data_IF_573998015360
#
_entry.id   IF_573998015360
#
_cell.length_a   1.000
_cell.length_b   1.000
_cell.length_c   1.000
_cell.angle_alpha   90.00
_cell.angle_beta   90.00
_cell.angle_gamma   90.00
#
_symmetry.space_group_name_H-M   'P 1'
#
loop_
_entity.id
_entity.type
_entity.pdbx_description
1 polymer ?
#
# COMPACT_ATOMS: atom_id res chain seq x y z
N UNK A 1 0.64 25.56 13.71
CA UNK A 1 1.94 24.40 13.84
C UNK A 1 1.55 23.65 12.43
N UNK A 2 3.03 23.33 11.87
CA UNK A 2 3.46 22.75 10.78
C UNK A 2 2.57 21.35 10.64
N UNK A 3 2.03 21.45 9.20
CA UNK A 3 1.17 20.41 8.63
C UNK A 3 1.83 18.84 8.22
N UNK A 4 1.95 17.68 8.36
CA UNK A 4 2.18 16.43 7.49
C UNK A 4 0.77 15.82 7.51
N UNK A 5 0.58 15.15 6.29
CA UNK A 5 0.24 14.33 5.57
C UNK A 5 0.65 12.86 5.51
N UNK A 6 0.38 11.99 5.74
CA UNK A 6 1.04 10.25 5.76
C UNK A 6 -0.10 9.75 5.22
N UNK A 7 0.91 9.01 4.11
CA UNK A 7 -0.32 8.37 2.97
C UNK A 7 0.34 6.93 3.14
N UNK A 8 -0.28 5.92 3.20
CA UNK A 8 -0.14 4.19 3.51
C UNK A 8 -0.65 3.30 3.21
N UNK A 9 -1.01 2.34 2.98
CA UNK A 9 -2.03 1.16 2.97
C UNK A 9 -2.23 0.42 4.06
N UNK A 10 -2.20 -0.64 4.27
CA UNK A 10 -2.73 -1.54 5.86
C UNK A 10 -1.61 -1.40 6.97
N UNK A 11 -0.78 -1.43 6.45
CA UNK A 11 0.52 -1.32 7.35
C UNK A 11 0.74 0.53 7.77
N UNK A 12 -0.27 0.77 7.59
CA UNK A 12 -0.50 2.54 8.06
C UNK A 12 -2.07 2.65 8.54
N UNK A 13 -2.54 2.24 9.03
CA UNK A 13 -3.96 1.46 9.29
C UNK A 13 -3.68 1.65 10.99
N UNK A 14 -2.59 0.82 11.84
CA UNK A 14 -2.86 1.12 13.02
C UNK A 14 -1.99 -0.25 13.13
N UNK A 15 -1.88 -1.05 14.65
CA UNK A 15 -1.46 -2.07 15.06
C UNK A 15 -2.47 -3.16 14.72
N UNK A 16 -2.03 -4.52 14.33
CA UNK A 16 -2.92 -5.53 14.28
C UNK A 16 -2.42 -6.66 15.06
N UNK A 17 -3.19 -7.61 15.83
CA UNK A 17 -2.98 -9.18 16.32
C UNK A 17 -4.72 -9.58 15.88
N UNK A 18 -3.59 -11.00 16.78
CA UNK A 18 -4.43 -12.20 16.16
C UNK A 18 -6.10 -12.27 16.91
N UNK A 19 -7.03 -12.54 16.09
CA UNK A 19 -8.47 -12.62 16.13
C UNK A 19 -8.53 -14.02 16.24
N UNK A 20 -8.63 -14.48 17.42
CA UNK A 20 -8.67 -16.50 18.21
C UNK A 20 -10.30 -16.61 18.30
N UNK A 21 -10.88 -15.93 17.76
CA UNK A 21 -12.11 -16.27 18.04
C UNK A 21 -13.11 -16.79 16.70
N UNK A 22 -12.19 -17.16 15.37
CA UNK A 22 -12.57 -18.09 14.58
C UNK A 22 -11.16 -19.60 14.97
N UNK A 23 -10.77 -19.38 15.86
CA UNK A 23 -9.73 -20.34 15.98
C UNK A 23 -11.18 -22.10 16.22
N UNK A 24 -10.64 -22.79 15.08
CA UNK A 24 -11.41 -23.77 14.92
C UNK A 24 -10.86 -24.79 16.92
N UNK A 25 -12.35 -25.52 17.08
CA UNK A 25 -12.24 -25.99 18.20
C UNK A 25 -10.34 -26.94 18.46
N UNK A 26 -10.16 -26.88 19.18
CA UNK A 26 -8.33 -27.34 19.51
C UNK A 26 -7.45 -28.28 18.57
N UNK A 27 -8.58 -29.50 18.36
CA UNK A 27 -8.18 -30.97 17.81
C UNK A 27 -7.47 -30.54 16.42
N UNK A 28 -8.10 -29.70 15.81
CA UNK A 28 -7.55 -29.46 14.09
C UNK A 28 -7.08 -27.81 13.90
N UNK A 29 -5.33 -27.57 14.09
CA UNK A 29 -4.92 -26.42 14.17
C UNK A 29 -4.36 -26.75 12.46
N UNK A 30 -4.84 -27.60 11.79
CA UNK A 30 -4.47 -27.45 10.05
C UNK A 30 -6.09 -26.62 9.44
N UNK A 31 -7.38 -26.79 10.53
CA UNK A 31 -8.15 -25.86 10.27
C UNK A 31 -8.51 -24.59 10.88
N UNK A 32 -7.28 -24.46 11.99
CA UNK A 32 -7.84 -22.53 12.45
C UNK A 32 -7.55 -21.44 11.46
N UNK A 33 -8.56 -20.91 11.20
CA UNK A 33 -8.41 -19.60 10.86
C UNK A 33 -8.38 -18.72 11.01
N UNK A 34 -6.83 -18.70 11.66
CA UNK A 34 -6.29 -17.52 12.05
C UNK A 34 -6.86 -15.87 11.11
N UNK A 35 -7.74 -15.39 11.43
CA UNK A 35 -8.40 -13.70 10.91
C UNK A 35 -6.93 -12.47 11.55
N UNK A 36 -6.14 -11.66 10.94
CA UNK A 36 -5.60 -10.44 11.45
C UNK A 36 -7.01 -9.72 12.02
N UNK A 37 -7.14 -8.89 12.93
CA UNK A 37 -7.75 -7.90 13.43
C UNK A 37 -6.92 -6.87 13.96
N UNK A 38 -7.52 -5.40 13.34
CA UNK A 38 -7.00 -4.21 13.76
C UNK A 38 -7.15 -4.00 15.43
N UNK A 39 -6.10 -4.08 16.15
CA UNK A 39 -6.67 -4.00 17.48
C UNK A 39 -6.04 -2.65 17.67
N UNK A 40 -5.77 -1.93 17.64
CA UNK A 40 -5.19 -0.20 17.92
C UNK A 40 -4.90 0.84 16.45
N UNK A 41 -5.69 1.36 16.77
CA UNK A 41 -5.57 2.56 15.79
C UNK A 41 -3.85 3.28 15.45
N UNK A 42 -3.59 2.84 16.64
CA UNK A 42 -2.27 3.66 17.11
C UNK A 42 -1.35 2.54 15.92
N UNK A 43 -0.39 3.74 14.60
CA UNK A 43 0.20 3.07 14.08
C UNK A 43 1.94 3.64 14.26
N UNK A 44 3.11 2.83 13.54
CA UNK A 44 4.04 3.29 13.72
C UNK A 44 4.34 5.15 13.60
N UNK A 45 3.71 5.78 12.90
CA UNK A 45 3.49 6.95 13.15
C UNK A 45 3.40 7.70 14.68
N UNK A 46 2.76 7.24 15.15
CA UNK A 46 3.09 7.25 16.79
C UNK A 46 4.09 7.50 17.50
N UNK A 47 5.15 6.78 17.13
CA UNK A 47 6.27 6.26 17.69
C UNK A 47 7.48 6.75 17.00
N UNK A 48 7.37 8.28 16.43
CA UNK A 48 8.23 9.19 15.49
C UNK A 48 7.91 10.50 16.36
N UNK A 49 9.30 10.55 17.19
CA UNK A 49 9.43 11.66 17.98
C UNK A 49 9.23 13.17 17.03
N UNK A 50 9.87 12.66 16.22
CA UNK A 50 9.97 14.24 15.04
C UNK A 50 8.56 14.72 14.75
N UNK A 51 7.69 13.75 14.31
CA UNK A 51 6.30 14.20 13.65
C UNK A 51 5.47 14.69 15.39
N UNK A 52 5.91 14.62 16.62
CA UNK A 52 5.15 14.92 17.59
C UNK A 52 4.70 16.81 17.52
N UNK A 53 5.99 17.04 16.53
CA UNK A 53 5.94 18.80 16.68
C UNK A 53 5.29 18.79 15.46
N UNK A 54 4.40 18.54 14.24
CA UNK A 54 3.31 18.54 13.80
C UNK A 54 1.80 18.12 13.76
N UNK A 55 1.05 18.89 13.15
CA UNK A 55 -0.37 18.66 12.65
C UNK A 55 -0.35 17.46 12.06
N UNK A 56 -0.51 16.19 12.38
CA UNK A 56 -0.34 14.81 11.47
C UNK A 56 -1.95 14.30 10.80
N UNK A 57 -2.18 14.99 9.59
CA UNK A 57 -2.86 13.53 9.30
C UNK A 57 -3.15 12.03 8.64
N UNK A 58 -3.11 11.60 8.90
CA UNK A 58 -2.96 9.77 8.34
C UNK A 58 -3.97 9.86 7.41
N UNK A 59 -3.98 9.17 6.60
CA UNK A 59 -4.82 8.40 5.47
C UNK A 59 -4.26 7.35 5.04
N UNK A 60 -5.05 6.26 5.88
CA UNK A 60 -4.17 4.69 5.56
C UNK A 60 -5.61 4.24 4.13
N UNK A 61 -5.09 3.65 3.04
CA UNK A 61 -6.20 3.23 2.27
C UNK A 61 -6.01 1.77 2.05
N UNK A 62 -6.29 0.79 3.08
CA UNK A 62 -6.04 -0.52 3.05
C UNK A 62 -6.60 -1.32 2.01
N UNK A 63 -5.25 -2.64 1.31
CA UNK A 63 -6.02 -3.15 -0.26
C UNK A 63 -5.08 -2.41 -0.88
N UNK A 64 -5.13 -1.08 -0.80
CA UNK A 64 -4.88 0.12 -1.91
C UNK A 64 -3.45 -0.16 -1.94
N UNK A 65 -3.54 0.84 -3.36
CA UNK A 65 -2.05 1.30 -4.15
C UNK A 65 -2.00 2.49 -4.42
N UNK A 66 -0.76 2.90 -5.77
CA UNK A 66 -0.20 3.62 -6.21
C UNK A 66 -1.65 4.69 -6.70
N UNK A 67 -2.73 3.85 -7.71
CA UNK A 67 -3.45 4.68 -8.20
C UNK A 67 -4.47 5.32 -6.98
N UNK A 68 -4.53 4.43 -6.21
CA UNK A 68 -5.77 5.12 -4.98
C UNK A 68 -5.15 6.52 -5.05
N UNK A 69 -3.60 6.74 -4.35
CA UNK A 69 -2.84 7.92 -4.18
C UNK A 69 -2.75 8.71 -4.95
N UNK A 70 -3.04 8.53 -6.61
CA UNK A 70 -2.82 9.30 -7.78
C UNK A 70 -4.37 10.10 -7.12
N UNK A 71 -5.38 9.14 -6.85
CA UNK A 71 -7.18 9.73 -7.09
C UNK A 71 -6.99 10.76 -6.08
N UNK A 72 -6.17 10.13 -4.87
CA UNK A 72 -6.29 11.23 -3.30
C UNK A 72 -5.73 12.32 -3.57
N UNK A 73 -4.33 12.31 -3.98
CA UNK A 73 -3.85 13.54 -4.41
C UNK A 73 -4.20 14.97 -5.70
N UNK A 74 -4.50 14.28 -6.74
CA UNK A 74 -5.12 14.98 -7.63
C UNK A 74 -6.72 15.44 -6.95
N UNK A 75 -7.40 15.31 -6.59
CA UNK A 75 -8.29 15.48 -5.45
C UNK A 75 -8.01 16.49 -4.62
N UNK A 76 -7.31 16.35 -3.83
CA UNK A 76 -6.02 16.79 -2.92
C UNK A 76 -5.69 18.67 -3.33
N UNK A 77 -5.46 18.22 -4.83
CA UNK A 77 -4.81 19.14 -5.72
C UNK A 77 -5.84 19.93 -6.37
N UNK A 78 -6.81 19.80 -7.03
CA UNK A 78 -7.85 20.32 -7.15
C UNK A 78 -8.86 21.20 -6.09
N UNK A 79 -9.20 20.49 -4.92
CA UNK A 79 -9.82 21.29 -3.81
C UNK A 79 -8.77 21.67 -3.01
N UNK A 80 -7.63 22.62 -3.67
CA UNK A 80 -6.38 23.33 -3.31
C UNK A 80 -5.81 22.98 -1.44
N UNK A 81 -6.38 21.86 -1.33
CA UNK A 81 -6.36 21.30 0.34
C UNK A 81 -4.25 21.13 0.19
N UNK A 82 -3.66 20.37 -0.82
CA UNK A 82 -2.44 19.71 -0.84
C UNK A 82 -1.55 20.76 -0.46
N UNK A 83 -1.45 21.88 -0.95
CA UNK A 83 -0.96 23.43 -1.14
C UNK A 83 -1.36 24.29 0.01
N UNK A 84 -2.14 23.97 0.26
CA UNK A 84 -3.11 24.95 1.44
C UNK A 84 -2.88 24.33 2.85
N UNK A 85 -3.20 23.04 2.89
CA UNK A 85 -2.82 21.80 4.30
C UNK A 85 -1.97 21.61 4.65
N UNK A 86 -0.44 21.49 3.48
CA UNK A 86 0.49 20.50 3.93
C UNK A 86 1.89 21.19 3.67
N UNK A 87 2.96 20.78 4.55
CA UNK A 87 3.98 21.65 4.52
C UNK A 87 4.79 20.19 4.11
N UNK A 88 4.50 18.83 4.85
CA UNK A 88 5.54 17.58 5.01
C UNK A 88 4.78 16.90 4.61
N UNK A 89 4.91 15.84 3.20
CA UNK A 89 3.99 14.31 3.36
C UNK A 89 5.55 13.47 3.63
N UNK A 90 4.52 11.86 4.24
CA UNK A 90 5.18 11.02 4.16
C UNK A 90 4.52 9.66 3.17
N UNK A 91 5.06 8.81 2.59
CA UNK A 91 4.26 8.00 1.89
C UNK A 91 5.33 6.36 2.17
N UNK A 92 4.43 5.58 3.17
CA UNK A 92 4.21 4.47 3.60
C UNK A 92 4.56 3.52 1.91
N UNK A 93 5.23 3.26 1.38
CA UNK A 93 4.82 2.18 -0.27
C UNK A 93 4.62 0.80 0.27
N UNK A 94 3.77 0.45 -0.26
CA UNK A 94 2.83 -0.98 -0.25
C UNK A 94 4.63 -2.05 -0.65
N UNK A 95 3.92 -3.15 0.02
CA UNK A 95 4.60 -4.51 -0.08
C UNK A 95 4.68 -4.91 -1.93
N UNK A 96 3.85 -4.64 -2.57
CA UNK A 96 3.52 -4.95 -3.98
C UNK A 96 3.39 -3.36 -4.49
N UNK A 97 3.64 -3.78 -5.74
CA UNK A 97 3.06 -2.41 -6.62
C UNK A 97 1.33 -2.38 -7.08
N UNK A 98 0.82 -2.29 -5.99
CA UNK A 98 -0.87 -2.32 -6.51
C UNK A 98 -1.59 -1.24 -7.25
N UNK A 99 -2.33 -1.61 -7.95
CA UNK A 99 -3.09 -0.46 -8.98
C UNK A 99 -4.43 -0.76 -8.68
N UNK A 100 -5.27 0.32 -7.29
CA UNK A 100 -6.48 0.09 -7.66
C UNK A 100 -7.23 1.19 -7.50
N UNK A 101 -8.05 1.65 -7.71
CA UNK A 101 -9.16 2.72 -7.97
C UNK A 101 -10.09 2.65 -6.29
N UNK A 102 -10.13 3.84 -6.09
CA UNK A 102 -11.45 4.23 -5.45
C UNK A 102 -12.70 4.56 -6.25
N UNK A 103 -13.80 4.14 -6.01
CA UNK A 103 -14.84 4.72 -6.25
C UNK A 103 -15.07 5.86 -6.49
N UNK A 104 -15.26 6.84 -7.40
CA UNK A 104 -14.68 8.40 -7.36
C UNK A 104 -16.03 9.10 -6.64
N UNK A 105 -17.37 8.49 -7.00
CA UNK A 105 -18.20 9.18 -5.59
C UNK A 105 -17.66 9.10 -3.77
N UNK A 106 -16.70 7.77 -3.93
CA UNK A 106 -16.56 7.66 -2.50
C UNK A 106 -15.44 8.87 -2.12
N UNK A 107 -14.54 8.74 -3.11
CA UNK A 107 -13.45 9.86 -2.88
C UNK A 107 -13.83 11.32 -3.03
N UNK A 108 -14.61 11.83 -3.33
CA UNK A 108 -15.02 12.97 -4.02
C UNK A 108 -16.43 13.28 -2.49
N UNK A 109 -17.18 12.63 -1.92
CA UNK A 109 -17.62 12.64 -0.75
C UNK A 109 -16.69 12.62 0.24
N UNK A 110 -16.11 12.02 0.15
CA UNK A 110 -14.93 11.86 1.21
C UNK A 110 -14.18 13.15 1.34
N UNK A 111 -13.62 13.73 0.38
CA UNK A 111 -12.90 15.08 0.27
C UNK A 111 -14.04 16.48 0.75
N UNK A 112 -15.52 16.56 -0.09
CA UNK A 112 -16.06 17.46 0.08
C UNK A 112 -16.89 17.21 1.30
N UNK A 113 -16.33 16.18 2.00
CA UNK A 113 -17.10 16.26 3.83
C UNK A 113 -16.09 16.68 4.96
N UNK A 114 -14.63 16.81 4.02
CA UNK A 114 -13.56 17.41 5.24
C UNK A 114 -13.14 15.95 5.70
N UNK A 115 -13.49 15.21 5.37
CA UNK A 115 -13.09 13.59 6.09
C UNK A 115 -13.98 13.27 7.07
N UNK A 116 -15.09 14.07 7.38
CA UNK A 116 -15.64 13.91 8.82
C UNK A 116 -16.38 12.80 9.19
N UNK A 117 -16.90 11.84 8.26
CA UNK A 117 -17.84 10.66 8.07
C UNK A 117 -16.33 9.70 8.59
N UNK A 118 -14.87 9.56 8.27
CA UNK A 118 -14.06 8.42 8.73
C UNK A 118 -12.89 9.16 9.63
N UNK A 119 -13.29 10.14 10.17
CA UNK A 119 -11.86 10.97 11.05
C UNK A 119 -12.37 10.45 12.23
N UNK A 120 -10.87 10.00 12.88
CA UNK A 120 -11.08 9.72 14.15
C UNK A 120 -9.35 10.60 15.05
N UNK A 121 -9.55 11.18 15.55
CA UNK A 121 -8.61 12.03 16.55
C UNK A 121 -7.97 10.87 17.52
N UNK A 122 -6.95 10.78 17.30
CA UNK A 122 -6.17 9.65 18.10
C UNK A 122 -4.55 10.62 18.74
N UNK A 123 -4.20 10.75 19.73
CA UNK A 123 -2.85 11.49 20.21
C UNK A 123 -2.64 12.49 19.22
N UNK A 124 -3.93 13.25 19.18
CA UNK A 124 -3.59 14.61 18.24
C UNK A 124 -3.06 14.65 16.99
N UNK A 125 -3.75 13.24 16.32
CA UNK A 125 -3.61 12.81 15.28
C UNK A 125 -4.63 12.54 14.00
N UNK A 126 -4.83 13.50 13.26
CA UNK A 126 -6.60 13.17 12.44
C UNK A 126 -5.95 11.80 11.80
N UNK A 127 -6.71 10.82 11.89
CA UNK A 127 -6.84 9.06 11.76
C UNK A 127 -7.71 9.61 10.72
N UNK A 128 -8.13 9.04 9.36
CA UNK A 128 -8.51 8.67 8.54
C UNK A 128 -8.21 7.04 7.41
N UNK A 129 -9.08 6.27 7.69
CA UNK A 129 -9.23 5.12 7.10
C UNK A 129 -9.85 5.04 6.46
N UNK A 130 -9.24 4.93 4.83
CA UNK A 130 -10.51 4.38 3.41
C UNK A 130 -10.30 3.49 3.42
N UNK A 131 -11.25 2.44 3.60
CA UNK A 131 -11.74 0.72 3.35
C UNK A 131 -12.20 1.79 1.81
N UNK A 132 -12.39 0.92 0.87
CA UNK A 132 -13.49 0.52 0.06
C UNK A 132 -14.17 -0.14 0.40
N UNK A 133 -15.74 0.03 0.75
CA UNK A 133 -16.45 -1.32 0.75
C UNK A 133 -17.01 -2.10 -0.22
N UNK A 134 -16.53 -1.74 -1.48
CA UNK A 134 -16.46 -2.12 -2.86
C UNK A 134 -15.00 -1.98 -3.57
N UNK A 135 -13.69 -1.99 -2.65
CA UNK A 135 -12.34 -2.05 -4.13
C UNK A 135 -12.62 -3.31 -4.78
N UNK A 136 -12.03 -3.08 -5.76
CA UNK A 136 -11.53 -4.10 -6.55
C UNK A 136 -9.51 -3.83 -6.89
N UNK A 137 -9.15 -4.47 -6.20
CA UNK A 137 -8.02 -5.57 -5.48
C UNK A 137 -6.51 -6.13 -6.47
N UNK A 138 -5.75 -5.43 -7.33
CA UNK A 138 -4.81 -6.45 -8.07
C UNK A 138 -3.33 -6.70 -7.18
N UNK A 139 -3.10 -7.69 -7.07
CA UNK A 139 -1.45 -8.08 -6.41
C UNK A 139 -0.89 -8.75 -7.86
N UNK A 140 0.31 -8.00 -7.94
CA UNK A 140 1.33 -8.32 -8.74
C UNK A 140 2.36 -8.98 -8.00
N UNK A 141 1.94 -10.68 -7.90
CA UNK A 141 2.44 -11.78 -7.92
C UNK A 141 2.66 -12.83 -8.88
N UNK A 142 3.45 -12.84 -9.69
CA UNK A 142 3.68 -14.23 -10.24
C UNK A 142 3.74 -15.35 -10.49
N UNK A 143 3.37 -15.92 -8.94
CA UNK A 143 3.33 -16.83 -8.48
C UNK A 143 2.11 -17.32 -7.97
N UNK A 144 1.99 -18.65 -8.24
CA UNK A 144 0.98 -19.77 -8.47
C UNK A 144 -0.37 -19.13 -7.12
N UNK A 145 -1.26 -18.66 -7.24
CA UNK A 145 -2.67 -19.19 -6.37
C UNK A 145 -3.85 -19.26 -7.15
N UNK A 146 -4.28 -20.43 -7.14
CA UNK A 146 -5.82 -20.84 -7.85
C UNK A 146 -7.20 -19.55 -7.32
N UNK A 147 -7.52 -18.97 -8.38
CA UNK A 147 -8.46 -18.07 -8.17
C UNK A 147 -8.63 -16.74 -7.16
N UNK A 148 -8.66 -15.83 -7.66
CA UNK A 148 -9.14 -14.74 -6.82
C UNK A 148 -10.89 -14.36 -6.20
N UNK A 149 -11.08 -14.28 -4.77
CA UNK A 149 -12.23 -14.20 -4.65
C UNK A 149 -13.34 -13.57 -5.25
N UNK A 150 -14.47 -13.76 -5.63
CA UNK A 150 -15.49 -13.14 -6.64
C UNK A 150 -15.60 -11.64 -6.28
N UNK A 151 -14.88 -10.74 -5.54
CA UNK A 151 -15.02 -9.24 -5.41
C UNK A 151 -14.39 -8.15 -6.18
N UNK A 152 -13.82 -8.90 -7.17
CA UNK A 152 -12.27 -8.48 -6.90
C UNK A 152 -12.28 -8.18 -9.06
N UNK A 153 -12.97 -7.21 -9.51
CA UNK A 153 -13.50 -7.05 -10.88
C UNK A 153 -12.35 -5.50 -10.78
N UNK A 154 -11.15 -5.15 -10.98
CA UNK A 154 -10.24 -4.09 -11.40
C UNK A 154 -10.69 -3.53 -12.30
N UNK A 155 -10.07 -2.17 -13.26
CA UNK A 155 -9.82 -1.84 -14.48
C UNK A 155 -8.60 -2.33 -15.13
N UNK A 156 -7.38 -2.90 -14.67
CA UNK A 156 -6.79 -4.32 -14.89
C UNK A 156 -7.08 -5.37 -15.73
N UNK A 157 -7.75 -6.72 -14.47
CA UNK A 157 -8.58 -7.89 -14.70
C UNK A 157 -9.79 -7.36 -15.91
N UNK A 158 -10.21 -5.86 -16.38
CA UNK A 158 -11.19 -5.39 -17.35
C UNK A 158 -10.27 -5.59 -18.49
N UNK A 159 -9.06 -4.98 -18.33
CA UNK A 159 -8.23 -4.34 -19.67
C UNK A 159 -7.78 -6.00 -19.61
N UNK A 160 -7.53 -6.95 -19.07
CA UNK A 160 -6.81 -8.21 -19.53
C UNK A 160 -7.98 -8.88 -20.02
N UNK A 161 -8.94 -9.11 -19.60
CA UNK A 161 -10.07 -9.52 -19.66
C UNK A 161 -10.77 -9.54 -21.34
N UNK A 162 -10.48 -7.79 -21.55
CA UNK A 162 -10.72 -7.41 -22.56
C UNK A 162 -9.73 -7.58 -23.38
N UNK A 163 -7.99 -7.57 -23.00
CA UNK A 163 -7.51 -8.15 -24.62
C UNK A 163 -6.93 -9.49 -24.19
N UNK A 164 -7.87 -10.38 -23.67
CA UNK A 164 -7.69 -11.90 -23.77
C UNK A 164 -8.84 -11.71 -24.69
N UNK A 165 -9.92 -11.45 -24.90
CA UNK A 165 -10.92 -11.32 -25.77
C UNK A 165 -10.55 -10.95 -26.97
N UNK A 166 -9.69 -9.89 -27.23
CA UNK A 166 -9.37 -9.47 -28.33
C UNK A 166 -7.99 -10.08 -29.20
N UNK A 167 -7.51 -11.36 -27.73
CA UNK A 167 -6.15 -11.84 -28.20
C UNK A 167 -6.86 -12.94 -28.72
N UNK A 168 -8.27 -13.62 -27.98
CA UNK A 168 -8.63 -14.82 -28.45
C UNK A 168 -9.46 -14.51 -29.79
N UNK A 169 -10.02 -13.37 -30.07
CA UNK A 169 -10.59 -13.44 -31.59
C UNK A 169 -9.41 -13.28 -32.51
N UNK A 170 -8.15 -12.49 -32.16
CA UNK A 170 -7.12 -12.97 -33.37
C UNK A 170 -6.65 -14.20 -33.58
N UNK A 171 -6.66 -15.12 -31.98
CA UNK A 171 -6.14 -16.74 -32.30
C UNK A 171 -7.47 -17.40 -33.34
N UNK A 172 -8.55 -17.20 -32.77
CA UNK A 172 -9.76 -17.42 -33.97
C UNK A 172 -9.25 -17.27 -35.94
N UNK A 173 -8.95 -16.35 -35.31
CA UNK A 173 -8.13 -16.00 -36.92
C UNK A 173 -7.08 -16.59 -37.75
N UNK A 174 -6.42 -17.09 -36.20
CA UNK A 174 -5.02 -17.99 -36.75
C UNK A 174 -4.76 -19.40 -36.70
N UNK A 175 -6.02 -20.25 -36.70
CA UNK A 175 -7.41 -21.30 -36.86
C UNK A 175 -6.34 -22.66 -36.94
N UNK A 176 -4.79 -22.75 -37.81
CA UNK A 176 -4.46 -23.19 -37.83
C UNK A 176 -2.92 -24.15 -37.22
N UNK A 177 -2.81 -23.31 -36.13
CA UNK A 177 -1.73 -24.30 -35.06
C UNK A 177 -2.44 -24.50 -33.64
N UNK A 178 -2.33 -25.25 -33.22
CA UNK A 178 -2.89 -25.89 -31.95
C UNK A 178 -2.23 -25.69 -31.08
N UNK A 179 -1.11 -25.54 -31.31
CA UNK A 179 0.27 -25.31 -30.07
C UNK A 179 1.07 -24.06 -29.64
N UNK A 180 -0.28 -22.89 -29.99
CA UNK A 180 -0.25 -21.72 -29.73
C UNK A 180 -0.69 -21.21 -28.18
N UNK A 181 -2.07 -21.28 -27.84
CA UNK A 181 -2.81 -21.07 -27.22
C UNK A 181 -2.55 -20.73 -25.88
N UNK A 182 -1.57 -21.45 -25.03
CA UNK A 182 -1.24 -21.70 -24.01
C UNK A 182 0.10 -20.62 -23.59
N UNK A 183 1.15 -20.34 -24.75
CA UNK A 183 2.08 -19.54 -25.15
C UNK A 183 1.49 -18.13 -24.98
N UNK A 184 0.26 -17.65 -25.27
CA UNK A 184 -0.32 -16.68 -25.50
C UNK A 184 -0.65 -15.85 -24.32
N UNK A 185 -1.37 -16.48 -23.31
CA UNK A 185 -2.35 -16.66 -22.12
C UNK A 185 -0.83 -16.19 -21.08
N UNK A 186 0.70 -17.27 -21.10
CA UNK A 186 1.47 -16.51 -19.94
C UNK A 186 1.56 -15.33 -20.38
N UNK A 187 2.42 -15.47 -21.56
CA UNK A 187 2.95 -13.68 -22.47
C UNK A 187 1.99 -12.50 -22.24
N UNK A 188 0.93 -12.81 -22.37
CA UNK A 188 -0.57 -11.42 -21.91
C UNK A 188 -0.40 -11.47 -20.23
N UNK A 189 -0.14 -12.36 -19.58
CA UNK A 189 -0.51 -12.08 -18.16
C UNK A 189 0.49 -11.73 -18.04
N UNK A 190 2.21 -11.67 -18.29
CA UNK A 190 3.12 -11.24 -17.99
C UNK A 190 3.63 -9.86 -18.77
N UNK A 191 2.96 -9.71 -19.78
CA UNK A 191 2.59 -8.20 -20.74
C UNK A 191 1.72 -7.09 -19.54
N UNK A 192 0.81 -7.48 -18.96
CA UNK A 192 -0.47 -6.97 -18.33
C UNK A 192 0.36 -6.78 -16.92
N UNK A 193 0.62 -7.68 -16.27
CA UNK A 193 1.10 -7.55 -15.23
C UNK A 193 2.27 -7.63 -14.94
N UNK A 194 3.08 -7.10 -15.87
CA UNK A 194 4.96 -7.12 -15.41
C UNK A 194 4.85 -6.12 -16.19
N UNK A 195 5.12 -5.88 -17.30
CA UNK A 195 5.69 -4.38 -18.15
C UNK A 195 4.73 -3.77 -18.09
N UNK A 196 3.40 -3.80 -18.24
CA UNK A 196 2.51 -2.66 -18.06
C UNK A 196 2.14 -2.13 -16.74
N UNK A 197 1.79 -2.99 -16.18
CA UNK A 197 1.60 -2.91 -14.28
C UNK A 197 2.56 -1.53 -13.71
N UNK A 198 3.93 -2.25 -14.43
CA UNK A 198 4.84 -1.46 -14.24
C UNK A 198 5.22 -0.17 -14.56
N UNK A 199 4.41 0.47 -15.89
CA UNK A 199 4.80 1.41 -16.34
C UNK A 199 3.04 2.13 -15.79
N UNK A 200 2.62 2.08 -15.50
CA UNK A 200 1.46 2.26 -14.68
C UNK A 200 1.73 2.79 -12.99
N UNK A 201 2.03 2.38 -12.55
CA UNK A 201 2.94 2.35 -11.41
C UNK A 201 4.08 3.47 -11.35
N UNK A 202 4.71 3.19 -12.31
CA UNK A 202 5.90 4.21 -12.96
C UNK A 202 5.29 5.64 -12.87
N UNK A 203 3.86 5.92 -14.02
CA UNK A 203 3.47 6.79 -13.97
C UNK A 203 2.54 7.46 -12.64
N UNK A 204 2.27 6.28 -11.86
CA UNK A 204 1.71 6.86 -10.48
C UNK A 204 2.48 7.69 -9.95
N UNK A 205 3.59 6.80 -9.92
CA UNK A 205 4.92 7.47 -8.70
C UNK A 205 5.56 8.75 -9.15
N UNK A 206 5.61 8.89 -10.16
CA UNK A 206 5.92 10.36 -10.96
C UNK A 206 4.88 11.40 -11.02
N UNK A 207 3.64 11.21 -10.97
CA UNK A 207 2.67 12.20 -10.93
C UNK A 207 2.71 12.66 -9.40
N UNK A 208 2.49 11.50 -8.64
CA UNK A 208 2.44 12.55 -6.99
C UNK A 208 3.95 12.83 -6.82
N UNK A 209 5.11 12.48 -7.67
CA UNK A 209 6.33 13.20 -6.90
C UNK A 209 6.00 14.59 -8.09
N UNK A 210 5.51 14.80 -8.81
CA UNK A 210 5.15 16.49 -9.70
C UNK A 210 4.02 17.18 -8.73
N UNK A 211 3.59 16.60 -8.16
CA UNK A 211 2.48 17.34 -7.65
C UNK A 211 3.06 17.89 -6.78
N UNK A 212 4.08 17.07 -5.48
CA UNK A 212 4.85 17.50 -4.34
C UNK A 212 5.60 18.65 -4.68
N UNK A 213 6.61 18.48 -6.15
CA UNK A 213 7.20 19.68 -6.81
C UNK A 213 6.67 20.70 -6.82
N UNK A 214 5.47 20.99 -7.78
CA UNK A 214 4.84 21.71 -8.43
C UNK A 214 4.22 22.80 -6.96
N UNK A 215 4.46 22.30 -6.01
CA UNK A 215 3.61 22.65 -4.61
C UNK A 215 4.84 23.04 -3.60
N UNK A 216 5.72 22.75 -3.96
CA UNK A 216 6.98 23.06 -2.90
C UNK A 216 7.28 21.76 -2.16
N UNK A 217 6.27 21.10 -1.77
CA UNK A 217 6.41 20.09 -0.47
C UNK A 217 7.07 19.10 -0.37
N UNK A 218 7.96 18.95 0.35
CA UNK A 218 8.84 18.72 0.89
C UNK A 218 8.34 16.83 1.34
N UNK A 219 9.35 15.85 1.74
CA UNK A 219 8.90 14.93 2.11
C UNK A 219 9.39 13.19 1.82
N UNK A 220 9.15 12.30 2.57
CA UNK A 220 9.86 11.50 2.43
C UNK A 220 8.98 9.66 2.25
N UNK A 221 9.59 9.26 1.44
CA UNK A 221 8.76 7.17 1.11
C UNK A 221 9.85 6.57 2.09
N UNK A 222 9.56 5.71 2.38
CA UNK A 222 9.76 4.84 3.29
C UNK A 222 9.27 3.08 2.71
N UNK A 223 9.67 1.85 3.12
CA UNK A 223 9.06 0.58 2.42
C UNK A 223 8.75 -0.40 3.34
N UNK A 224 8.49 -1.16 3.32
CA UNK A 224 8.19 -2.25 4.16
C UNK A 224 9.17 -3.62 3.72
N UNK A 225 8.74 -3.62 2.12
CA UNK A 225 9.45 -4.76 1.66
C UNK A 225 10.37 -4.20 0.23
N UNK A 226 10.22 -3.43 -0.35
CA UNK A 226 11.17 -2.50 -0.71
C UNK A 226 10.84 -1.33 -1.58
N UNK A 227 12.02 -0.81 -2.86
CA UNK A 227 11.29 0.80 -3.00
C UNK A 227 11.20 0.80 -4.14
N UNK A 228 9.88 1.18 -4.57
CA UNK A 228 8.95 1.34 -5.97
C UNK A 228 9.14 2.37 -6.22
N UNK A 229 8.85 3.24 -5.74
CA UNK A 229 9.23 4.97 -5.85
C UNK A 229 10.60 5.31 -6.12
N UNK A 230 10.92 6.28 -7.79
CA UNK A 230 12.16 6.49 -7.77
C UNK A 230 12.99 7.50 -7.19
N UNK A 231 11.63 8.52 -5.76
CA UNK A 231 12.37 9.26 -5.39
C UNK A 231 13.34 10.52 -5.96
N UNK A 232 12.93 11.02 -6.82
CA UNK A 232 13.20 12.01 -7.61
C UNK A 232 12.95 13.44 -6.93
N UNK A 233 11.80 13.83 -6.26
CA UNK A 233 11.64 15.05 -5.60
C UNK A 233 11.69 14.69 -4.30
N UNK A 234 10.57 13.57 -3.51
CA UNK A 234 10.66 13.39 -2.47
C UNK A 234 11.94 12.33 -2.12
N UNK A 235 12.42 12.55 -0.88
CA UNK A 235 13.34 11.65 0.04
C UNK A 235 13.57 10.16 0.43
N UNK A 236 14.14 9.26 -0.10
CA UNK A 236 13.84 7.96 0.14
C UNK A 236 14.37 7.84 1.50
N UNK A 237 13.92 7.45 3.07
CA UNK A 237 14.33 6.65 4.19
C UNK A 237 15.38 5.58 3.31
N UNK A 238 16.85 5.71 3.88
CA UNK A 238 17.22 4.07 3.81
C UNK A 238 16.46 3.01 4.19
N UNK A 239 17.39 2.16 3.41
CA UNK A 239 16.84 0.63 4.30
C UNK A 239 18.01 0.04 5.52
N UNK A 240 16.94 -0.68 6.29
CA UNK A 240 17.84 -1.17 7.30
C UNK A 240 19.04 -1.95 6.48
N UNK A 241 20.00 -2.04 7.76
CA UNK A 241 21.35 -2.83 7.11
C UNK A 241 21.56 -3.83 7.86
N UNK A 242 22.00 -4.93 7.63
CA UNK A 242 22.61 -6.40 8.41
C UNK A 242 23.96 -5.94 9.13
N UNK A 243 24.41 -7.18 9.42
CA UNK A 243 25.86 -6.92 10.53
C UNK A 243 27.09 -6.81 9.38
N UNK A 244 26.85 -7.08 8.28
CA UNK A 244 27.60 -7.26 6.74
C UNK A 244 27.56 -6.02 6.20
N UNK A 245 26.74 -4.93 6.64
CA UNK A 245 26.20 -4.12 6.06
C UNK A 245 25.74 -4.03 4.29
N UNK A 246 24.80 -4.72 4.50
CA UNK A 246 23.77 -5.32 3.52
C UNK A 246 22.92 -5.14 3.49
N UNK A 247 22.00 -3.94 2.41
CA UNK A 247 20.74 -3.66 3.09
C UNK A 247 19.60 -4.88 2.91
N UNK A 248 18.47 -4.70 4.13
CA UNK A 248 17.46 -5.94 4.16
C UNK A 248 16.58 -4.87 4.27
N UNK A 249 15.31 -5.64 4.17
CA UNK A 249 14.03 -5.30 3.74
C UNK A 249 13.06 -5.28 5.33
N UNK A 250 12.75 -4.29 5.68
CA UNK A 250 11.92 -3.84 6.66
C UNK A 250 11.32 -4.92 7.19
N UNK A 251 10.37 -5.34 6.66
CA UNK A 251 10.24 -6.71 6.78
C UNK A 251 10.42 -7.97 7.38
N UNK A 252 11.75 -8.02 6.79
CA UNK A 252 12.57 -9.20 7.04
C UNK A 252 13.12 -8.99 8.69
N UNK A 253 13.22 -7.77 9.12
CA UNK A 253 13.80 -7.67 10.56
C UNK A 253 12.59 -7.57 11.33
N UNK A 254 11.61 -7.31 11.11
CA UNK A 254 9.75 -8.12 11.79
C UNK A 254 9.22 -9.34 11.71
N UNK A 255 10.21 -9.75 10.36
CA UNK A 255 10.00 -11.63 10.71
C UNK A 255 10.77 -12.04 11.48
N UNK A 256 12.03 -11.45 11.76
CA UNK A 256 13.11 -12.33 12.28
C UNK A 256 12.68 -12.07 13.81
N UNK A 257 12.20 -11.03 14.48
CA UNK A 257 11.50 -10.17 15.61
C UNK A 257 10.51 -11.04 15.84
N UNK A 258 9.50 -11.49 15.04
CA UNK A 258 8.22 -12.04 15.45
C UNK A 258 7.05 -10.90 15.99
N UNK A 259 7.36 -9.91 14.77
CA UNK A 259 6.58 -8.65 15.13
C UNK A 259 5.49 -8.34 14.04
N UNK A 260 5.57 -9.41 13.26
CA UNK A 260 4.04 -9.48 12.38
C UNK A 260 3.20 -10.37 12.78
N UNK A 261 1.86 -10.14 12.29
CA UNK A 261 0.75 -11.28 13.00
C UNK A 261 0.95 -12.28 11.49
N UNK A 262 1.80 -13.28 11.99
CA UNK A 262 1.16 -14.44 10.92
C UNK A 262 -0.14 -15.38 11.11
N UNK A 263 -0.58 -15.65 9.76
CA UNK A 263 -2.06 -16.48 9.97
C UNK A 263 -1.53 -17.59 10.19
N UNK A 264 -0.51 -18.54 9.57
CA UNK A 264 -0.54 -19.94 9.52
C UNK A 264 1.15 -20.17 10.02
N UNK A 265 1.83 -19.46 9.22
CA UNK A 265 3.00 -19.83 8.36
C UNK A 265 3.73 -19.04 8.76
N UNK A 266 5.21 -18.49 8.85
CA UNK A 266 6.37 -17.41 8.49
C UNK A 266 6.34 -16.66 7.76
N UNK A 267 6.22 -17.53 5.90
CA UNK A 267 6.05 -16.90 5.25
C UNK A 267 4.90 -16.39 4.46
N UNK A 268 3.30 -16.17 5.62
CA UNK A 268 2.38 -15.88 5.27
C UNK A 268 2.51 -13.88 5.69
N UNK A 269 1.61 -13.22 4.81
CA UNK A 269 1.71 -12.11 4.89
C UNK A 269 1.29 -11.07 6.16
N UNK A 270 1.76 -11.11 7.31
CA UNK A 270 0.84 -10.75 8.57
C UNK A 270 1.23 -9.09 8.42
N UNK A 271 0.45 -8.43 9.43
CA UNK A 271 0.45 -6.98 9.46
C UNK A 271 1.52 -6.83 10.78
N UNK A 272 1.92 -5.48 11.16
CA UNK A 272 3.01 -5.53 12.08
C UNK A 272 2.09 -5.49 13.83
N UNK A 273 2.02 -5.67 14.16
CA UNK A 273 1.86 -5.66 15.64
C UNK A 273 2.10 -4.43 16.08
N UNK A 274 1.80 -3.58 17.28
CA UNK A 274 1.62 -2.51 18.01
C UNK A 274 3.39 -2.26 18.07
N UNK A 275 4.25 -3.79 18.80
CA UNK A 275 5.82 -3.54 18.80
C UNK A 275 5.98 -3.70 18.10
N UNK A 276 5.66 -4.17 16.60
CA UNK A 276 6.40 -4.04 15.31
C UNK A 276 6.16 -2.33 14.84
N UNK A 277 5.00 -2.05 15.20
CA UNK A 277 5.06 -0.49 14.68
C UNK A 277 5.81 0.38 15.83
N UNK A 278 6.55 0.53 17.03
CA UNK A 278 7.52 0.62 17.99
C UNK A 278 8.60 0.63 17.07
N UNK A 279 9.15 -0.47 16.91
CA UNK A 279 10.23 -0.65 15.84
C UNK A 279 10.66 0.17 14.80
N UNK A 280 9.25 0.42 14.06
CA UNK A 280 9.26 0.90 12.87
C UNK A 280 9.63 2.36 13.08
N UNK A 281 9.20 2.91 14.08
CA UNK A 281 8.87 4.15 14.69
C UNK A 281 10.44 4.62 15.09
N UNK A 282 11.16 3.94 15.92
CA UNK A 282 12.58 3.57 16.39
C UNK A 282 13.15 3.81 14.99
N UNK A 283 12.99 3.28 14.25
CA UNK A 283 13.90 3.16 12.70
C UNK A 283 14.15 4.53 12.20
N UNK A 284 12.69 4.91 12.20
CA UNK A 284 12.53 6.00 11.32
C UNK A 284 13.16 7.29 12.25
N UNK A 285 12.73 7.02 13.42
CA UNK A 285 13.60 8.30 14.51
C UNK A 285 15.13 8.29 13.85
N UNK A 286 15.90 6.95 14.04
CA UNK A 286 17.34 7.11 13.89
C UNK A 286 17.98 7.28 12.91
N UNK A 287 16.86 6.68 11.52
CA UNK A 287 17.39 7.19 10.01
C UNK A 287 17.53 8.61 9.35
N UNK A 288 16.08 9.16 10.26
CA UNK A 288 15.75 10.65 9.94
C UNK A 288 16.55 11.93 10.97
N UNK A 289 17.04 11.47 11.76
CA UNK A 289 18.31 12.30 12.78
C UNK A 289 19.08 12.43 12.07
N UNK A 290 19.56 11.39 11.33
CA UNK A 290 21.49 11.51 10.30
C UNK A 290 20.68 12.39 8.57
N UNK A 291 19.60 12.68 8.68
CA UNK A 291 19.60 13.43 7.39
C UNK A 291 19.29 14.92 7.79
N UNK A 292 19.95 15.44 7.75
CA UNK A 292 19.68 17.10 8.23
C UNK A 292 18.60 17.70 7.56
N UNK A 293 18.19 17.90 8.36
CA UNK A 293 16.62 18.72 8.49
C UNK A 293 16.26 19.98 7.96
#
# INVERSE_FOLDING_TARGET
>A
MKKCLILGCSFTSGSYGIDDRYSGTEDDWKNQIWQEKLESRVGWYSYVDWLKKYDVTVIATPAQGYATWVQLFKQLDETQRLKRKYDKIIIQETWEPRITFLQDIEVEEFIRSNFVKCREILDNIEHVILSGRNTASMLINPQETADPPAGTLTLLNLHYNALKRLFADIDKLQKNKSDNQMFLDKNLRNFVFGWFGQKIVEWCTNFVQDLCKKHNIKGYVWSMDGPIMSCTHLKRVPEPVNQYGENIKLRDVLIQKELLTFYNNRNDFGHQTEEGNKLIGEYLNEKMSNIRL
#
